data_IF_993063743808
#
_entry.id   IF_993063743808
#
_cell.length_a   1.000
_cell.length_b   1.000
_cell.length_c   1.000
_cell.angle_alpha   90.00
_cell.angle_beta   90.00
_cell.angle_gamma   90.00
#
_symmetry.space_group_name_H-M   'P 1'
#
loop_
_entity.id
_entity.type
_entity.pdbx_description
1 polymer ?
#
# COMPACT_ATOMS: atom_id res chain seq x y z
N UNK A 1 -3.26 12.73 16.03
CA UNK A 1 -2.51 12.98 15.10
C UNK A 1 -3.67 13.60 13.69
N UNK A 2 -3.43 14.58 13.33
CA UNK A 2 -3.83 15.07 11.93
C UNK A 2 -2.88 14.60 10.57
N UNK A 3 -4.02 14.52 9.69
CA UNK A 3 -2.90 14.07 8.07
C UNK A 3 -2.94 15.24 7.56
N UNK A 4 -1.45 15.15 6.71
CA UNK A 4 -0.98 16.55 6.18
C UNK A 4 -2.50 16.56 5.18
N UNK A 5 -3.21 15.71 4.38
CA UNK A 5 -4.37 15.68 3.43
C UNK A 5 -5.19 15.55 4.10
N UNK A 6 -6.60 16.02 4.15
CA UNK A 6 -7.64 15.70 4.56
C UNK A 6 -8.76 14.96 3.22
N UNK A 7 -8.67 13.80 3.88
CA UNK A 7 -9.77 13.40 2.86
C UNK A 7 -11.34 13.50 2.91
N UNK A 8 -12.09 13.19 2.08
CA UNK A 8 -13.56 13.59 1.93
C UNK A 8 -14.35 11.91 1.70
N UNK A 9 -15.00 11.61 2.35
CA UNK A 9 -15.37 9.95 3.01
C UNK A 9 -16.07 10.17 1.41
N UNK A 10 -17.49 10.93 1.26
CA UNK A 10 -17.95 11.23 0.60
C UNK A 10 -18.02 11.16 -1.19
N UNK A 11 -16.89 12.19 -1.39
CA UNK A 11 -15.98 12.24 -1.98
C UNK A 11 -15.56 10.97 -2.98
N UNK A 12 -14.74 10.46 -2.34
CA UNK A 12 -14.05 9.24 -2.31
C UNK A 12 -14.57 7.98 -2.69
N UNK A 13 -16.12 7.90 -2.03
CA UNK A 13 -17.75 6.75 -1.88
C UNK A 13 -17.59 7.06 -3.77
N UNK A 14 -17.81 8.21 -4.17
CA UNK A 14 -18.46 7.76 -6.11
C UNK A 14 -17.11 7.72 -6.23
N UNK A 15 -15.61 8.27 -6.02
CA UNK A 15 -14.78 8.15 -6.91
C UNK A 15 -14.06 6.54 -7.24
N UNK A 16 -14.30 5.99 -6.01
CA UNK A 16 -13.12 4.21 -5.61
C UNK A 16 -14.47 3.33 -5.79
N UNK A 17 -14.25 2.33 -6.31
CA UNK A 17 -15.13 0.59 -6.19
C UNK A 17 -14.86 0.50 -4.91
N UNK A 18 -16.22 -0.23 -4.87
CA UNK A 18 -16.52 -0.54 -2.92
C UNK A 18 -15.39 -1.59 -2.53
N UNK A 19 -14.32 -2.48 -3.03
CA UNK A 19 -13.43 -2.46 -2.86
C UNK A 19 -12.34 -1.55 -2.27
N UNK A 20 -12.09 -0.78 -3.15
CA UNK A 20 -11.00 0.55 -2.84
C UNK A 20 -11.66 1.11 -1.50
N UNK A 21 -12.69 1.41 -1.47
CA UNK A 21 -13.09 2.54 -0.47
C UNK A 21 -13.27 1.13 1.27
N UNK A 22 -13.27 -0.11 0.91
CA UNK A 22 -13.24 -0.99 2.04
C UNK A 22 -11.74 -0.85 2.45
N UNK A 23 -10.58 -1.14 1.31
CA UNK A 23 -9.75 -1.25 1.66
C UNK A 23 -8.89 -0.31 2.55
N UNK A 24 -8.97 1.40 1.98
CA UNK A 24 -8.59 2.39 2.19
C UNK A 24 -9.43 2.82 3.33
N UNK A 25 -10.51 2.90 3.46
CA UNK A 25 -11.19 3.21 4.91
C UNK A 25 -11.83 2.40 5.83
N UNK A 26 -11.70 1.40 5.32
CA UNK A 26 -12.15 0.51 6.51
C UNK A 26 -11.32 -0.69 6.90
N UNK A 27 -10.03 -0.81 6.47
CA UNK A 27 -9.02 -1.31 7.01
C UNK A 27 -9.43 -2.74 6.26
N UNK A 28 -9.67 -2.69 4.87
CA UNK A 28 -10.34 -4.47 4.74
C UNK A 28 -9.00 -4.70 3.83
N UNK A 29 -9.50 -5.98 3.33
CA UNK A 29 -8.13 -6.50 2.67
C UNK A 29 -8.46 -7.43 1.21
N UNK A 30 -7.87 -6.82 0.11
CA UNK A 30 -8.35 -7.67 -1.14
C UNK A 30 -8.08 -8.91 -0.67
N UNK A 31 -8.40 -9.87 -1.97
CA UNK A 31 -8.16 -11.15 -2.26
C UNK A 31 -6.76 -11.58 -2.79
N UNK A 32 -6.26 -12.51 -2.27
CA UNK A 32 -4.75 -12.54 -2.48
C UNK A 32 -4.92 -13.25 -4.17
N UNK A 33 -3.61 -12.82 -4.85
CA UNK A 33 -3.29 -13.61 -6.35
C UNK A 33 -4.73 -13.30 -7.54
N UNK A 34 -5.90 -12.26 -6.42
CA UNK A 34 -6.66 -11.49 -8.03
C UNK A 34 -6.94 -10.05 -7.63
N UNK A 35 -5.95 -9.86 -7.57
CA UNK A 35 -5.92 -8.12 -7.19
C UNK A 35 -4.69 -7.98 -8.58
N UNK A 36 -4.95 -6.57 -8.65
CA UNK A 36 -4.15 -5.84 -9.84
C UNK A 36 -2.47 -6.07 -10.54
N UNK A 37 -2.00 -5.80 -8.90
CA UNK A 37 -0.38 -5.41 -9.00
C UNK A 37 0.42 -6.43 -8.57
N UNK A 38 -0.34 -7.75 -7.99
CA UNK A 38 0.62 -8.85 -6.99
C UNK A 38 1.74 -9.44 -8.28
N UNK A 39 1.61 -9.50 -9.38
CA UNK A 39 2.52 -9.91 -10.67
C UNK A 39 2.77 -8.64 -11.39
N UNK A 40 2.65 -7.53 -11.43
CA UNK A 40 3.07 -6.74 -11.84
C UNK A 40 4.73 -6.49 -12.08
N UNK A 41 5.20 -6.39 -13.05
CA UNK A 41 6.30 -6.37 -13.32
C UNK A 41 7.39 -5.49 -14.36
N UNK A 42 6.28 -4.55 -14.80
CA UNK A 42 6.79 -3.54 -15.34
C UNK A 42 7.12 -2.24 -14.56
N UNK A 43 8.29 -1.60 -15.23
CA UNK A 43 8.77 -0.29 -14.61
C UNK A 43 7.92 0.94 -14.30
N UNK A 44 7.75 1.52 -12.90
CA UNK A 44 7.05 2.42 -12.79
C UNK A 44 7.04 3.24 -11.17
N UNK A 45 5.95 3.70 -10.73
CA UNK A 45 6.07 4.03 -9.52
C UNK A 45 4.42 3.57 -9.09
N UNK A 46 4.44 3.67 -8.11
CA UNK A 46 3.30 3.16 -6.63
C UNK A 46 2.66 3.95 -6.43
N UNK A 47 1.18 4.96 -5.91
CA UNK A 47 1.22 6.04 -5.34
C UNK A 47 -0.29 5.66 -4.51
N UNK A 48 -0.52 6.18 -3.43
CA UNK A 48 -2.01 6.26 -2.68
C UNK A 48 -2.64 6.40 -3.38
N UNK A 49 -3.75 5.57 -3.83
CA UNK A 49 -5.33 5.39 -4.27
C UNK A 49 -5.94 6.78 -3.88
N UNK A 50 -5.78 7.32 -2.72
CA UNK A 50 -6.32 8.45 -2.31
C UNK A 50 -6.09 9.52 -2.57
N UNK A 51 -4.75 9.93 -2.11
CA UNK A 51 -4.29 11.25 -2.15
C UNK A 51 -3.19 11.42 -3.41
N UNK A 52 -2.68 10.08 -3.90
CA UNK A 52 -1.70 9.95 -5.16
C UNK A 52 -0.36 10.57 -4.61
N UNK A 53 0.20 10.27 -3.84
CA UNK A 53 1.48 10.67 -2.89
C UNK A 53 2.19 9.33 -3.19
N UNK A 54 3.24 9.71 -4.11
CA UNK A 54 4.52 8.20 -4.54
C UNK A 54 4.44 7.56 -3.02
N UNK A 55 4.62 6.72 -3.01
CA UNK A 55 5.05 5.16 -2.12
C UNK A 55 6.31 4.61 -2.03
N UNK A 56 6.03 3.83 -3.45
CA UNK A 56 6.89 2.57 -4.21
C UNK A 56 7.50 2.64 -5.29
N UNK A 57 8.18 2.42 -5.98
CA UNK A 57 8.94 1.94 -7.02
C UNK A 57 8.70 0.28 -7.53
N UNK A 58 8.88 0.33 -8.97
CA UNK A 58 9.06 -1.61 -9.29
C UNK A 58 10.39 -1.86 -8.67
N UNK A 59 11.26 -0.84 -8.72
CA UNK A 59 12.73 -1.21 -8.47
C UNK A 59 12.93 -1.84 -6.80
N UNK A 60 11.74 -1.75 -6.01
CA UNK A 60 11.79 -1.81 -4.54
C UNK A 60 10.63 -3.24 -4.39
N UNK A 61 9.83 -3.60 -5.81
CA UNK A 61 8.89 -4.42 -5.49
C UNK A 61 9.54 -6.13 -5.78
N UNK A 62 9.30 -6.94 -5.16
CA UNK A 62 9.74 -8.46 -5.37
C UNK A 62 8.56 -9.23 -4.98
N UNK A 63 8.66 -10.77 -5.60
CA UNK A 63 7.62 -11.48 -5.71
C UNK A 63 7.84 -12.43 -4.02
N UNK A 64 7.05 -12.16 -3.37
CA UNK A 64 6.74 -13.10 -2.26
C UNK A 64 5.96 -13.97 -2.05
N UNK A 65 4.98 -14.28 -3.38
CA UNK A 65 4.57 -16.02 -3.07
C UNK A 65 3.49 -15.59 -2.32
N UNK A 66 3.00 -14.59 -1.82
CA UNK A 66 1.92 -14.20 -1.20
C UNK A 66 0.46 -13.66 -1.49
N UNK A 67 0.59 -13.39 -2.98
CA UNK A 67 -0.63 -13.30 -3.91
C UNK A 67 -0.62 -11.26 -3.55
N UNK A 68 -0.08 -10.82 -2.95
CA UNK A 68 -0.31 -9.11 -2.88
C UNK A 68 1.12 -8.60 -2.82
N UNK A 69 1.07 -8.01 -3.92
CA UNK A 69 2.17 -6.76 -3.94
C UNK A 69 2.83 -6.76 -2.72
N UNK A 70 4.35 -6.70 -2.82
CA UNK A 70 5.57 -6.83 -2.06
C UNK A 70 6.35 -5.96 -2.06
N UNK A 71 6.86 -5.01 -1.84
CA UNK A 71 8.16 -4.19 -1.49
C UNK A 71 9.37 -4.69 -0.74
N UNK A 72 10.43 -3.93 -0.74
CA UNK A 72 11.59 -4.36 0.66
C UNK A 72 11.43 -3.10 1.08
N UNK A 73 11.54 -2.16 0.41
CA UNK A 73 11.53 -0.46 0.86
C UNK A 73 10.19 0.76 0.51
N UNK A 74 9.90 1.72 0.87
CA UNK A 74 9.08 3.12 0.74
C UNK A 74 9.91 3.57 -0.31
N UNK A 75 9.82 4.53 -1.23
CA UNK A 75 10.62 5.17 -1.63
C UNK A 75 11.13 6.39 -0.54
N UNK A 76 10.47 6.91 0.13
CA UNK A 76 10.80 7.51 1.69
C UNK A 76 10.06 7.30 2.82
N UNK A 77 10.47 6.65 3.98
CA UNK A 77 10.29 6.47 5.35
C UNK A 77 9.09 7.29 5.58
N UNK A 78 9.26 8.39 5.50
CA UNK A 78 9.09 9.53 6.03
C UNK A 78 7.05 9.61 5.68
N UNK A 79 6.91 9.15 4.12
CA UNK A 79 5.74 8.70 4.07
C UNK A 79 5.04 7.57 4.47
N UNK A 80 5.26 6.95 5.01
CA UNK A 80 4.52 6.06 5.55
C UNK A 80 4.44 5.31 7.03
N UNK A 81 3.17 5.43 7.12
CA UNK A 81 2.89 5.28 8.98
C UNK A 81 2.95 4.05 9.47
N UNK A 82 3.30 3.81 10.44
CA UNK A 82 3.38 2.10 10.87
C UNK A 82 2.64 2.11 12.09
N UNK A 83 1.63 1.55 12.32
CA UNK A 83 0.79 1.28 13.67
C UNK A 83 0.62 -0.14 14.28
N UNK A 84 0.84 -0.20 15.30
CA UNK A 84 1.03 -1.47 16.00
C UNK A 84 -0.49 -2.46 15.83
N UNK A 85 -0.99 -3.03 15.24
CA UNK A 85 -2.10 -3.32 14.88
C UNK A 85 -2.51 -5.02 15.64
N UNK A 86 -3.79 -4.96 16.96
CA UNK A 86 -3.34 -6.31 17.53
C UNK A 86 -4.92 -6.88 17.69
N UNK A 87 -5.47 -6.59 16.08
CA UNK A 87 -6.75 -6.93 15.83
C UNK A 87 -6.14 -8.80 15.28
N UNK A 88 -7.54 -9.74 15.54
CA UNK A 88 -7.37 -11.01 15.28
C UNK A 88 -6.64 -11.69 15.91
N UNK A 89 -6.69 -11.62 17.27
CA UNK A 89 -5.35 -12.23 18.31
C UNK A 89 -4.38 -12.38 18.08
N UNK A 90 -3.39 -11.52 16.74
CA UNK A 90 -2.23 -11.54 16.25
C UNK A 90 -1.81 -10.20 16.78
N UNK A 91 -0.52 -10.05 16.70
CA UNK A 91 0.01 -8.34 16.69
C UNK A 91 1.10 -8.39 15.50
N UNK A 92 0.46 -7.30 14.43
CA UNK A 92 1.21 -6.80 13.06
C UNK A 92 1.19 -5.70 13.37
N UNK A 93 2.50 -4.82 11.93
CA UNK A 93 2.27 -4.05 12.33
C UNK A 93 1.71 -2.95 10.66
N UNK A 94 0.69 -2.32 10.70
CA UNK A 94 -0.61 -1.79 9.82
C UNK A 94 0.35 -0.46 9.52
N UNK A 95 0.10 -0.54 8.28
CA UNK A 95 1.12 0.27 7.07
C UNK A 95 -0.19 1.74 6.99
N UNK A 96 -0.05 2.48 6.80
CA UNK A 96 -0.81 3.37 6.33
C UNK A 96 -0.10 4.59 5.46
N UNK A 97 -0.92 5.37 4.43
CA UNK A 97 -0.04 6.82 3.76
C UNK A 97 -0.05 7.65 4.38
N UNK A 98 0.95 7.96 5.54
CA UNK A 98 1.37 9.26 6.09
C UNK A 98 0.59 10.86 6.32
N UNK A 99 0.57 11.00 4.79
CA UNK A 99 0.14 11.90 4.03
C UNK A 99 -1.64 12.28 4.43
N UNK A 100 -2.20 10.90 4.16
CA UNK A 100 -3.65 10.91 3.95
C UNK A 100 -4.53 10.15 5.09
N UNK A 101 -3.49 9.00 5.46
CA UNK A 101 -4.24 7.99 6.48
C UNK A 101 -5.02 7.19 5.74
N UNK A 102 -4.80 6.68 4.82
CA UNK A 102 -5.53 5.32 3.96
C UNK A 102 -4.40 4.88 4.31
N UNK A 103 -5.25 3.16 4.84
CA UNK A 103 -4.84 1.81 5.02
C UNK A 103 -3.95 1.03 3.60
N UNK A 104 -2.95 0.89 3.76
CA UNK A 104 -1.78 0.41 2.65
C UNK A 104 -1.99 -1.09 2.87
N UNK A 105 -1.68 -1.22 3.98
CA UNK A 105 -1.55 -2.82 4.25
C UNK A 105 -0.71 -3.38 5.69
N UNK A 106 0.12 -4.41 5.56
CA UNK A 106 0.63 -4.44 6.66
C UNK A 106 2.89 -4.94 6.57
N UNK A 107 3.55 -4.71 7.41
CA UNK A 107 5.23 -5.18 7.49
C UNK A 107 5.14 -5.83 8.32
N UNK A 108 6.08 -6.76 7.38
CA UNK A 108 6.41 -7.89 7.86
C UNK A 108 8.10 -8.13 8.07
N UNK A 109 8.71 -8.89 8.55
CA UNK A 109 10.29 -8.43 9.28
C UNK A 109 10.79 -10.14 8.39
N UNK A 110 10.31 -10.58 7.41
CA UNK A 110 10.78 -11.23 6.31
C UNK A 110 11.15 -11.48 4.91
N UNK A 111 11.43 -10.47 4.89
CA UNK A 111 11.94 -9.83 3.43
C UNK A 111 13.29 -9.75 3.09
N UNK A 112 13.73 -9.65 1.67
CA UNK A 112 15.14 -10.12 1.27
C UNK A 112 15.99 -8.80 2.07
N UNK A 113 17.06 -9.03 1.91
CA UNK A 113 18.15 -8.34 2.02
C UNK A 113 18.08 -6.77 0.93
N UNK A 114 18.22 -5.39 1.49
CA UNK A 114 18.90 -5.23 2.03
C UNK A 114 18.08 -4.83 3.56
N UNK A 115 17.29 -4.52 3.36
CA UNK A 115 16.14 -4.15 4.50
C UNK A 115 15.50 -5.14 5.59
N UNK A 116 15.24 -6.86 5.08
CA UNK A 116 14.91 -7.62 5.42
C UNK A 116 13.43 -7.74 5.78
N UNK A 117 12.78 -6.18 5.26
CA UNK A 117 11.26 -5.90 5.48
C UNK A 117 10.57 -6.47 4.25
N UNK A 118 9.21 -6.64 4.42
CA UNK A 118 8.17 -7.27 3.25
C UNK A 118 6.78 -6.00 3.35
N UNK A 119 6.76 -5.13 2.98
CA UNK A 119 5.36 -4.20 2.57
C UNK A 119 4.43 -5.04 2.17
N UNK A 120 3.63 -5.58 2.12
CA UNK A 120 2.73 -6.53 1.54
C UNK A 120 1.28 -5.63 2.19
N UNK A 121 1.06 -4.55 0.71
CA UNK A 121 0.11 -3.98 0.43
C UNK A 121 -0.54 -4.34 -0.66
N UNK A 122 -1.77 -3.79 -0.54
CA UNK A 122 -3.03 -3.84 -1.30
C UNK A 122 -3.19 -2.90 -2.51
N UNK A 123 -3.49 -4.00 -3.74
CA UNK A 123 -3.30 -3.25 -5.11
C UNK A 123 -4.61 -2.42 -4.92
N UNK A 124 -5.25 -2.39 -4.35
CA UNK A 124 -6.49 -1.61 -4.08
C UNK A 124 -6.33 -0.24 -3.69
N UNK A 125 -5.65 0.29 -2.69
CA UNK A 125 -5.27 1.13 -2.23
C UNK A 125 -3.62 1.79 -3.15
N UNK A 126 -3.75 1.59 -4.08
CA UNK A 126 -2.56 2.03 -4.67
C UNK A 126 -2.76 2.33 -6.54
N UNK A 127 -2.59 3.19 -6.80
CA UNK A 127 -2.60 3.58 -8.15
C UNK A 127 -0.81 3.00 -9.15
N UNK A 128 -0.93 2.83 -10.29
CA UNK A 128 0.32 2.39 -11.01
C UNK A 128 0.54 3.58 -11.74
N UNK A 129 1.98 4.20 -12.05
CA UNK A 129 2.13 5.21 -13.12
C UNK A 129 3.49 4.59 -14.01
N UNK A 130 3.27 3.99 -15.50
CA UNK A 130 4.19 3.63 -15.56
C UNK A 130 5.81 4.60 -15.68
N UNK A 131 6.72 3.89 -15.94
CA UNK A 131 7.76 4.89 -15.75
C UNK A 131 8.03 5.62 -17.50
N UNK A 132 8.35 6.86 -17.46
CA UNK A 132 8.10 7.33 -18.43
C UNK A 132 9.34 7.28 -19.88
N UNK A 133 9.08 6.80 -21.11
CA UNK A 133 10.14 6.71 -22.18
C UNK A 133 10.57 7.78 -22.38
N UNK A 134 11.97 8.12 -21.94
CA UNK A 134 12.82 8.93 -22.38
C UNK A 134 13.48 8.88 -23.56
#
# INVERSE_FOLDING_TARGET
MSYKIKLNKDELKDKLTPLEFSVCLNHGTEPPFQNEFHDLKDEGSYSCKCCNTPLFTSEGKFDSGTGWPSYFAPIDKNDIEKIVDKSHGMVRTEVRCNACGSHLGHLFLDGPAPTYERYCINSASLNFKPKAKS
#
